data_IF_028754423319
#
_entry.id   IF_028754423319
#
_cell.length_a   1.000
_cell.length_b   1.000
_cell.length_c   1.000
_cell.angle_alpha   90.00
_cell.angle_beta   90.00
_cell.angle_gamma   90.00
#
_symmetry.space_group_name_H-M   'P 1'
#
loop_
_entity.id
_entity.type
_entity.pdbx_description
1 polymer ?
#
# COMPACT_ATOMS: atom_id res chain seq x y z
N UNK A 1 -9.59 -11.62 -18.06
CA UNK A 1 -8.95 -10.25 -17.56
C UNK A 1 -8.69 -10.79 -16.15
N UNK A 2 -7.76 -10.23 -15.74
CA UNK A 2 -7.55 -10.62 -14.28
C UNK A 2 -8.24 -9.25 -13.28
N UNK A 3 -8.95 -10.43 -11.77
CA UNK A 3 -10.23 -9.03 -11.19
C UNK A 3 -9.23 -8.28 -10.78
N UNK A 4 -9.60 -7.28 -10.53
CA UNK A 4 -9.15 -5.79 -9.94
C UNK A 4 -8.96 -6.13 -8.62
N UNK A 5 -7.96 -6.06 -7.96
CA UNK A 5 -7.19 -6.46 -6.94
C UNK A 5 -6.46 -5.05 -6.31
N UNK A 6 -6.17 -4.72 -4.69
CA UNK A 6 -5.71 -4.06 -4.51
C UNK A 6 -4.91 -5.07 -3.20
N UNK A 7 -3.33 -4.28 -3.49
CA UNK A 7 -1.90 -4.77 -2.80
C UNK A 7 -1.81 -3.89 -2.08
N UNK A 8 -1.44 -4.27 -0.59
CA UNK A 8 -0.42 -3.32 -0.07
C UNK A 8 0.18 -3.64 1.54
N UNK A 9 1.22 -3.36 1.41
CA UNK A 9 1.83 -3.91 2.52
C UNK A 9 2.82 -3.09 3.59
N UNK A 10 3.40 -3.38 4.63
CA UNK A 10 3.94 -2.47 5.49
C UNK A 10 4.80 -3.17 6.35
N UNK A 11 5.90 -2.92 6.95
CA UNK A 11 7.09 -3.33 7.28
C UNK A 11 7.22 -3.13 8.87
N UNK A 12 7.18 -4.42 9.63
CA UNK A 12 6.86 -4.70 11.29
C UNK A 12 8.49 -4.15 11.77
N UNK A 13 8.54 -2.59 11.96
CA UNK A 13 9.52 -2.31 12.71
C UNK A 13 8.99 -1.64 13.72
N UNK A 14 8.11 -2.26 14.40
CA UNK A 14 7.48 -1.56 15.95
C UNK A 14 6.31 -1.26 15.80
N UNK A 15 5.79 -0.95 17.19
CA UNK A 15 4.06 -0.59 17.72
C UNK A 15 3.76 0.18 16.36
N UNK A 16 2.19 -0.15 15.93
CA UNK A 16 1.38 1.27 15.13
C UNK A 16 1.64 2.57 15.41
N UNK A 17 1.31 3.48 15.25
CA UNK A 17 0.83 4.78 15.59
C UNK A 17 -0.49 5.37 14.65
N UNK A 18 -0.67 6.29 15.09
CA UNK A 18 -2.33 7.10 14.45
C UNK A 18 -1.53 7.82 13.74
N UNK A 19 -0.14 8.29 13.28
CA UNK A 19 0.05 8.36 11.82
C UNK A 19 0.26 7.50 10.83
N UNK A 20 0.26 5.79 10.88
CA UNK A 20 -0.03 4.98 10.19
C UNK A 20 -1.40 4.52 10.38
N UNK A 21 -2.44 5.04 11.18
CA UNK A 21 -3.48 5.09 10.68
C UNK A 21 -4.24 6.32 9.91
N UNK A 22 -4.01 7.27 10.13
CA UNK A 22 -4.63 8.17 9.07
C UNK A 22 -3.58 8.19 7.83
N UNK A 23 -2.81 8.06 8.01
CA UNK A 23 -1.84 7.69 6.36
C UNK A 23 -2.05 6.58 5.36
N UNK A 24 -2.30 5.22 6.41
CA UNK A 24 -2.63 4.20 5.45
C UNK A 24 -4.22 3.04 5.81
N UNK A 25 -4.18 2.85 7.08
CA UNK A 25 -5.54 2.05 7.69
C UNK A 25 -6.33 2.49 7.27
N UNK A 26 -6.70 3.65 7.85
CA UNK A 26 -8.14 4.26 7.92
C UNK A 26 -8.18 3.92 6.26
N UNK A 27 -7.58 4.25 4.95
CA UNK A 27 -8.17 3.77 4.06
C UNK A 27 -7.89 2.29 3.63
N UNK A 28 -7.11 1.57 3.86
CA UNK A 28 -7.42 0.61 3.94
C UNK A 28 -8.84 -0.50 4.31
N UNK A 29 -9.26 -0.32 5.43
CA UNK A 29 -10.77 -0.13 5.55
C UNK A 29 -11.80 0.02 4.74
N UNK A 30 -11.53 1.35 3.86
CA UNK A 30 -12.17 1.52 3.43
C UNK A 30 -12.46 0.85 2.37
N UNK A 31 -11.20 0.70 1.79
CA UNK A 31 -10.98 -0.40 0.54
C UNK A 31 -11.21 -1.74 0.02
N UNK A 32 -11.28 -2.31 1.38
CA UNK A 32 -12.05 -3.39 1.36
C UNK A 32 -13.23 -3.76 1.62
N UNK A 33 -14.25 -3.21 1.28
CA UNK A 33 -15.50 -3.37 1.27
C UNK A 33 -15.70 -2.85 -0.47
N UNK A 34 -14.82 -2.36 -1.15
CA UNK A 34 -14.88 -1.93 -2.24
C UNK A 34 -14.27 -2.42 -3.59
N UNK A 35 -13.00 -3.60 -3.29
CA UNK A 35 -12.31 -4.20 -3.78
C UNK A 35 -11.64 -5.53 -3.31
N UNK A 36 -11.41 -6.40 -3.61
CA UNK A 36 -10.41 -7.76 -3.17
C UNK A 36 -8.90 -6.80 -2.54
N UNK A 37 -9.11 -7.07 -1.35
CA UNK A 37 -7.75 -6.47 -1.06
C UNK A 37 -6.52 -7.44 -0.45
N UNK A 38 -5.85 -7.49 -0.52
CA UNK A 38 -4.68 -8.10 0.16
C UNK A 38 -3.36 -7.51 0.90
N UNK A 39 -3.37 -7.83 2.05
CA UNK A 39 -2.44 -6.48 2.87
C UNK A 39 -1.60 -7.61 3.66
N UNK A 40 -0.54 -7.22 3.41
CA UNK A 40 0.86 -7.85 4.18
C UNK A 40 1.55 -7.15 4.83
N UNK A 41 2.54 -8.23 6.02
CA UNK A 41 3.11 -7.74 6.73
C UNK A 41 4.51 -7.91 5.90
N UNK A 42 5.34 -7.08 5.52
CA UNK A 42 6.72 -6.98 4.99
C UNK A 42 7.66 -7.19 5.77
N UNK A 43 8.44 -8.14 5.96
CA UNK A 43 8.95 -8.76 6.93
C UNK A 43 10.39 -8.89 6.42
N UNK A 44 10.26 -9.48 5.36
CA UNK A 44 12.26 -9.54 4.26
C UNK A 44 12.21 -8.00 4.08
N UNK A 45 11.21 -7.10 3.23
CA UNK A 45 11.24 -5.69 3.65
C UNK A 45 12.08 -5.07 4.81
N UNK A 46 11.67 -5.46 6.24
CA UNK A 46 12.29 -4.79 6.97
C UNK A 46 13.61 -5.31 7.76
N UNK A 47 14.17 -6.81 7.05
CA UNK A 47 15.40 -7.36 7.08
C UNK A 47 16.38 -6.32 6.39
N UNK A 48 16.09 -5.79 5.50
CA UNK A 48 16.70 -4.81 4.25
C UNK A 48 17.36 -4.17 5.19
N UNK A 49 17.00 -3.50 6.34
CA UNK A 49 17.33 -2.48 7.58
C UNK A 49 18.00 -2.96 8.87
N UNK A 50 17.49 -4.05 8.41
CA UNK A 50 17.35 -4.90 10.52
C UNK A 50 18.06 -6.38 9.91
N UNK A 51 19.28 -6.31 9.42
CA UNK A 51 20.00 -7.52 8.66
C UNK A 51 20.73 -7.69 9.67
N UNK A 52 21.35 -7.13 10.89
CA UNK A 52 22.35 -6.79 11.90
C UNK A 52 21.68 -6.88 13.24
N UNK A 53 20.07 -6.81 13.54
CA UNK A 53 19.57 -6.69 14.85
C UNK A 53 18.01 -7.37 14.18
N UNK A 54 17.71 -8.47 14.03
CA UNK A 54 16.08 -8.77 13.52
C UNK A 54 15.11 -9.03 14.90
N UNK A 55 15.99 -9.07 16.11
CA UNK A 55 14.64 -9.36 16.73
C UNK A 55 13.39 -8.44 17.22
N UNK A 56 13.25 -7.53 16.92
CA UNK A 56 12.11 -6.96 16.68
C UNK A 56 10.65 -7.33 15.88
N UNK A 57 11.62 -8.17 14.71
CA UNK A 57 10.49 -8.00 13.66
C UNK A 57 9.61 -8.80 14.25
N UNK A 58 9.78 -10.22 14.61
CA UNK A 58 8.73 -11.01 14.98
C UNK A 58 7.50 -10.39 15.92
N UNK A 59 8.15 -10.08 16.90
CA UNK A 59 6.92 -9.29 17.82
C UNK A 59 6.19 -7.99 16.76
N UNK A 60 6.71 -7.27 16.37
CA UNK A 60 6.70 -6.29 15.66
C UNK A 60 5.39 -6.97 14.26
N UNK A 61 5.88 -7.73 14.15
CA UNK A 61 4.34 -8.89 13.09
C UNK A 61 3.40 -9.08 13.82
N UNK A 62 3.25 -9.40 15.03
CA UNK A 62 2.13 -9.97 15.39
C UNK A 62 1.30 -9.09 16.19
N UNK A 63 1.86 -8.13 16.83
CA UNK A 63 1.04 -6.91 16.93
C UNK A 63 1.15 -5.47 15.93
N UNK A 64 1.45 -5.59 14.87
CA UNK A 64 0.66 -4.78 13.81
C UNK A 64 -0.41 -5.72 12.94
N UNK A 65 0.06 -6.56 13.01
CA UNK A 65 -1.51 -7.89 12.68
C UNK A 65 -2.70 -7.46 13.50
N UNK A 66 -2.60 -7.69 15.14
CA UNK A 66 -3.61 -6.94 16.00
C UNK A 66 -4.03 -5.46 15.61
N UNK A 67 -2.80 -5.12 15.61
CA UNK A 67 -3.40 -3.36 15.11
C UNK A 67 -4.41 -3.18 14.32
N UNK A 68 -4.06 -3.87 12.83
CA UNK A 68 -4.76 -4.00 11.42
C UNK A 68 -5.99 -4.72 11.95
N UNK A 69 -6.22 -5.47 12.70
CA UNK A 69 -7.74 -6.08 13.30
C UNK A 69 -8.23 -5.19 13.84
N UNK A 70 -7.77 -4.64 14.91
CA UNK A 70 -8.00 -3.53 16.08
C UNK A 70 -8.35 -2.00 15.02
N UNK A 71 -8.24 -1.80 14.26
CA UNK A 71 -8.38 -0.51 13.56
C UNK A 71 -9.24 -0.44 12.48
N UNK A 72 -10.12 -2.38 12.22
CA UNK A 72 -11.19 -2.41 11.83
C UNK A 72 -11.01 -3.23 10.26
N UNK A 73 -9.83 -3.70 9.87
CA UNK A 73 -9.46 -4.99 8.90
C UNK A 73 -10.41 -5.99 9.22
N UNK A 74 -11.34 -6.53 8.17
CA UNK A 74 -12.04 -7.79 8.09
C UNK A 74 -11.26 -9.08 7.99
N UNK A 75 -10.78 -10.01 8.47
CA UNK A 75 -10.57 -10.84 7.66
C UNK A 75 -11.38 -12.05 6.75
N UNK A 76 -12.60 -11.16 6.84
CA UNK A 76 -13.48 -11.74 6.14
C UNK A 76 -13.97 -11.58 4.55
N UNK A 77 -13.32 -10.19 4.16
CA UNK A 77 -13.49 -8.67 3.37
C UNK A 77 -11.57 -8.78 2.73
N UNK A 78 -10.60 -8.80 3.60
CA UNK A 78 -9.38 -8.86 3.07
C UNK A 78 -8.24 -9.98 3.47
N UNK A 79 -7.63 -10.16 2.74
CA UNK A 79 -6.38 -11.02 3.06
C UNK A 79 -5.38 -10.72 3.87
N UNK A 80 -5.23 -11.65 4.61
CA UNK A 80 -3.98 -10.78 5.67
C UNK A 80 -3.17 -11.75 5.77
N UNK A 81 -1.69 -11.47 5.59
CA UNK A 81 -0.41 -12.68 5.31
C UNK A 81 0.79 -11.67 5.53
N UNK A 82 1.69 -12.50 5.88
CA UNK A 82 2.99 -12.24 6.54
C UNK A 82 3.55 -12.75 4.64
N UNK A 83 4.77 -11.73 4.15
CA UNK A 83 5.43 -12.10 2.89
C UNK A 83 6.28 -13.33 3.15
N UNK A 84 6.99 -13.27 3.71
CA UNK A 84 7.79 -14.56 3.86
C UNK A 84 7.11 -16.26 3.96
N UNK A 85 5.67 -15.88 4.62
CA UNK A 85 4.96 -17.14 4.35
C UNK A 85 4.61 -17.43 2.82
N UNK A 86 4.89 -16.54 1.90
CA UNK A 86 4.62 -17.23 0.61
C UNK A 86 5.84 -17.12 -0.45
N UNK A 87 6.84 -18.07 -0.28
CA UNK A 87 8.19 -17.99 -0.66
C UNK A 87 8.09 -17.79 -2.29
N UNK A 88 7.06 -17.44 -2.81
CA UNK A 88 7.01 -17.15 -4.10
C UNK A 88 6.98 -16.09 -4.63
N UNK A 89 7.20 -14.93 -3.57
CA UNK A 89 7.53 -13.64 -3.95
C UNK A 89 9.10 -13.53 -4.07
N UNK A 90 9.76 -14.56 -3.13
CA UNK A 90 11.46 -14.41 -3.34
C UNK A 90 11.75 -14.99 -5.13
N UNK A 91 11.20 -16.04 -5.32
CA UNK A 91 11.38 -16.74 -6.46
C UNK A 91 10.54 -16.00 -7.62
N UNK A 92 9.65 -14.96 -7.54
CA UNK A 92 9.56 -13.75 -8.50
C UNK A 92 10.76 -13.13 -8.40
N UNK A 93 10.95 -12.34 -7.50
CA UNK A 93 11.87 -11.27 -7.23
C UNK A 93 13.10 -11.89 -7.98
N UNK A 94 13.79 -13.18 -7.99
CA UNK A 94 14.46 -13.76 -8.39
C UNK A 94 15.03 -13.77 -9.78
N UNK A 95 13.64 -14.01 -10.50
CA UNK A 95 13.25 -14.49 -11.56
C UNK A 95 13.32 -12.81 -12.43
N UNK A 96 12.70 -11.80 -11.64
CA UNK A 96 12.63 -10.88 -12.48
C UNK A 96 13.99 -10.07 -12.57
N UNK A 97 14.68 -10.05 -11.66
CA UNK A 97 16.40 -9.62 -11.00
C UNK A 97 17.04 -9.95 -12.47
N UNK A 98 17.19 -11.11 -12.85
CA UNK A 98 17.41 -11.31 -14.53
C UNK A 98 16.97 -10.96 -16.09
N UNK A 99 15.86 -9.88 -15.64
CA UNK A 99 15.36 -9.08 -16.83
C UNK A 99 15.75 -7.55 -16.47
N UNK A 100 15.82 -6.90 -15.17
CA UNK A 100 15.74 -5.95 -14.63
C UNK A 100 17.10 -5.44 -14.79
N UNK A 101 17.09 -4.00 -15.89
CA UNK A 101 18.44 -3.35 -15.73
C UNK A 101 18.85 -2.62 -14.36
N UNK A 102 19.81 -2.94 -14.13
CA UNK A 102 20.41 -2.44 -12.76
C UNK A 102 20.38 -0.89 -12.44
N UNK A 103 20.75 -0.04 -13.35
CA UNK A 103 20.29 1.22 -13.62
C UNK A 103 19.07 1.69 -13.36
N UNK A 104 18.13 0.76 -13.50
CA UNK A 104 16.58 1.27 -12.85
C UNK A 104 16.26 1.27 -11.42
N UNK A 105 16.86 0.42 -10.83
CA UNK A 105 17.23 0.72 -9.12
C UNK A 105 18.08 1.45 -8.66
N UNK A 106 18.74 2.33 -9.34
CA UNK A 106 20.11 3.75 -8.60
C UNK A 106 19.45 4.42 -8.96
N UNK A 107 17.96 4.65 -9.40
CA UNK A 107 17.36 5.72 -9.85
C UNK A 107 16.34 5.78 -9.10
N UNK A 108 15.90 5.15 -8.40
CA UNK A 108 14.90 5.41 -7.23
C UNK A 108 14.65 6.05 -6.72
N UNK A 109 14.33 7.58 -6.08
CA UNK A 109 14.92 8.32 -5.70
C UNK A 109 14.96 7.93 -3.79
N UNK A 110 14.31 7.32 -3.27
CA UNK A 110 14.31 6.79 -2.36
C UNK A 110 15.25 6.03 -1.96
N UNK A 111 16.23 5.52 -2.92
CA UNK A 111 17.01 4.89 -2.56
C UNK A 111 18.09 5.65 -1.73
N UNK A 112 18.66 6.89 -2.31
CA UNK A 112 19.50 8.10 -2.37
C UNK A 112 19.11 8.34 -0.46
N UNK A 113 17.49 8.79 -0.59
CA UNK A 113 17.26 9.39 0.30
C UNK A 113 17.17 8.57 2.28
N UNK A 114 17.28 7.61 1.71
CA UNK A 114 17.17 6.32 2.70
C UNK A 114 18.83 6.41 2.95
N UNK A 115 19.75 6.06 2.26
CA UNK A 115 21.35 6.12 2.21
C UNK A 115 21.42 7.35 3.25
N UNK A 116 21.14 8.50 3.07
CA UNK A 116 21.26 9.97 3.70
C UNK A 116 21.07 9.82 4.86
N UNK A 117 19.96 9.04 4.88
CA UNK A 117 19.30 9.63 6.05
C UNK A 117 19.12 8.55 7.85
N UNK A 118 20.06 7.08 6.64
CA UNK A 118 20.36 6.26 7.61
C UNK A 118 22.15 5.67 7.52
N UNK A 119 22.63 7.16 7.52
CA UNK A 119 24.13 7.14 7.52
C UNK A 119 24.71 6.25 8.78
N UNK A 120 24.22 5.78 9.69
CA UNK A 120 24.58 5.06 10.84
C UNK A 120 24.42 3.77 10.51
N UNK A 121 24.23 3.54 9.29
CA UNK A 121 23.78 1.87 8.89
C UNK A 121 24.34 1.40 7.67
N UNK A 122 25.01 0.25 7.82
CA UNK A 122 26.02 -0.23 6.16
C UNK A 122 24.62 -0.73 5.40
N UNK A 123 24.33 0.37 4.50
CA UNK A 123 23.07 0.17 3.70
C UNK A 123 24.10 -0.17 1.97
N UNK A 124 24.85 -0.49 1.66
CA UNK A 124 25.14 -0.79 0.36
C UNK A 124 25.27 -2.28 0.58
N UNK A 125 24.17 -2.93 0.46
CA UNK A 125 24.13 -4.03 0.36
C UNK A 125 23.02 -4.58 -0.83
N UNK A 126 23.46 -5.15 -1.49
CA UNK A 126 22.44 -6.34 -2.41
C UNK A 126 20.90 -6.03 -1.81
N UNK A 127 20.70 -6.49 -1.20
CA UNK A 127 18.94 -6.36 -0.69
C UNK A 127 18.49 -5.05 -0.48
N UNK A 128 19.06 -4.38 -0.13
CA UNK A 128 19.00 -2.74 0.26
C UNK A 128 18.85 -2.15 -1.10
N UNK A 129 19.60 -2.45 -2.35
CA UNK A 129 20.18 -1.93 -3.77
C UNK A 129 18.78 -2.81 -4.49
N UNK A 130 18.29 -4.10 -4.05
CA UNK A 130 16.98 -4.93 -4.58
C UNK A 130 15.80 -4.55 -4.17
N UNK A 131 15.22 -3.70 -3.08
CA UNK A 131 14.52 -3.68 -2.40
C UNK A 131 12.84 -3.26 -3.06
N UNK A 132 13.62 -2.50 -4.25
CA UNK A 132 12.05 -1.81 -4.83
C UNK A 132 12.20 -2.62 -5.99
N UNK A 133 12.86 -3.93 -6.41
CA UNK A 133 12.91 -5.29 -7.22
C UNK A 133 11.71 -6.12 -6.21
N UNK A 134 11.97 -6.43 -5.15
CA UNK A 134 11.03 -6.76 -4.56
C UNK A 134 9.42 -6.44 -4.17
N UNK A 135 9.36 -5.04 -4.19
CA UNK A 135 7.93 -4.51 -3.80
C UNK A 135 7.52 -4.75 -5.14
N UNK A 136 8.34 -4.48 -6.31
CA UNK A 136 7.66 -5.08 -7.59
C UNK A 136 6.95 -6.64 -7.25
N UNK A 137 8.21 -7.11 -7.03
CA UNK A 137 7.72 -8.80 -7.22
C UNK A 137 5.94 -9.03 -6.18
N UNK A 138 6.10 -8.22 -4.81
CA UNK A 138 5.22 -8.17 -3.98
C UNK A 138 3.68 -8.41 -4.59
N UNK A 139 3.34 -6.85 -5.81
CA UNK A 139 2.49 -6.05 -6.20
C UNK A 139 2.55 -7.32 -7.24
N UNK A 140 3.32 -7.76 -8.29
CA UNK A 140 2.87 -8.54 -9.59
C UNK A 140 2.77 -9.71 -9.34
N UNK A 141 2.78 -10.55 -8.51
CA UNK A 141 2.44 -11.48 -8.45
C UNK A 141 1.03 -12.07 -8.03
N UNK A 142 0.17 -10.98 -7.47
CA UNK A 142 -1.25 -11.16 -7.33
C UNK A 142 -1.98 -10.46 -8.50
N UNK A 143 -0.85 -9.83 -9.50
CA UNK A 143 -1.67 -9.17 -10.64
C UNK A 143 -2.26 -8.18 -9.99
N UNK A 144 -1.90 -7.56 -9.11
CA UNK A 144 -3.12 -6.17 -8.57
C UNK A 144 -3.01 -5.37 -9.77
N UNK A 145 -4.46 -5.23 -9.96
CA UNK A 145 -4.33 -3.31 -10.55
C UNK A 145 -4.10 -2.31 -9.96
N UNK A 146 -4.62 -2.47 -8.39
CA UNK A 146 -4.04 -1.15 -7.31
C UNK A 146 -3.09 -1.07 -6.74
N UNK A 147 -1.97 0.00 -6.34
CA UNK A 147 -1.66 0.06 -5.38
C UNK A 147 -2.01 1.16 -4.09
N UNK A 148 -2.77 1.50 -2.94
CA UNK A 148 -2.94 2.45 -2.28
C UNK A 148 -1.65 3.26 -1.98
N UNK A 149 -1.06 4.21 -2.68
CA UNK A 149 0.14 4.66 -1.87
C UNK A 149 -0.12 6.46 -2.13
N UNK A 150 0.70 7.02 -1.37
CA UNK A 150 0.78 8.17 -1.10
C UNK A 150 1.79 8.96 -2.44
N UNK A 151 2.00 10.21 -2.28
CA UNK A 151 2.08 11.16 -3.72
C UNK A 151 3.72 10.73 -4.01
N UNK A 152 4.36 10.31 -3.09
CA UNK A 152 6.40 10.35 -3.18
C UNK A 152 6.16 8.52 -3.08
N UNK A 153 5.39 7.43 -3.17
CA UNK A 153 5.44 6.61 -3.94
C UNK A 153 5.36 6.21 -4.93
N UNK A 154 5.04 7.41 -5.84
CA UNK A 154 4.46 7.00 -7.07
C UNK A 154 5.67 6.82 -8.18
N UNK A 155 6.23 7.00 -8.02
CA UNK A 155 7.57 6.62 -8.50
C UNK A 155 7.97 5.56 -8.22
N UNK A 156 8.04 4.51 -7.59
CA UNK A 156 7.82 2.74 -7.41
C UNK A 156 6.59 2.32 -7.98
N UNK A 157 5.75 2.69 -7.89
CA UNK A 157 4.49 2.15 -9.36
C UNK A 157 5.39 2.22 -10.58
N UNK A 158 5.10 3.33 -10.65
CA UNK A 158 6.07 3.36 -12.35
C UNK A 158 6.73 2.06 -12.38
N UNK A 159 7.71 2.31 -11.96
CA UNK A 159 9.35 1.66 -12.18
C UNK A 159 8.28 0.05 -12.22
N UNK A 160 7.35 -0.66 -11.51
CA UNK A 160 6.75 -2.04 -10.96
C UNK A 160 6.26 -1.99 -12.97
N UNK A 161 5.25 -1.14 -12.76
CA UNK A 161 4.65 -0.84 -14.17
C UNK A 161 5.70 -1.33 -15.39
N UNK A 162 7.16 -0.44 -15.75
CA UNK A 162 7.85 -0.49 -16.58
C UNK A 162 8.62 -2.34 -16.57
N UNK A 163 8.63 -2.66 -15.23
CA UNK A 163 8.99 -4.34 -14.57
C UNK A 163 8.18 -5.18 -15.87
N UNK A 164 6.90 -4.95 -15.37
CA UNK A 164 6.08 -5.91 -15.86
C UNK A 164 5.93 -5.54 -17.38
N UNK A 165 5.56 -4.39 -18.09
CA UNK A 165 5.94 -4.36 -19.36
C UNK A 165 6.95 -5.22 -20.39
N UNK A 166 8.00 -4.93 -19.34
CA UNK A 166 9.43 -5.61 -19.72
C UNK A 166 9.59 -7.02 -19.26
N UNK A 167 9.34 -7.61 -18.51
CA UNK A 167 8.84 -8.90 -18.98
C UNK A 167 7.83 -9.18 -20.16
N UNK A 168 6.38 -8.71 -19.82
CA UNK A 168 5.42 -9.21 -20.77
C UNK A 168 5.80 -9.08 -22.41
N UNK A 169 6.51 -8.35 -22.66
CA UNK A 169 7.48 -7.88 -24.06
C UNK A 169 8.36 -9.02 -24.18
N UNK A 170 9.70 -9.60 -23.28
CA UNK A 170 10.91 -10.63 -23.14
C UNK A 170 9.83 -11.57 -23.40
N UNK A 171 8.93 -11.99 -22.16
CA UNK A 171 8.68 -13.49 -22.15
C UNK A 171 7.18 -13.87 -22.53
N UNK A 172 6.08 -12.69 -22.75
CA UNK A 172 4.90 -13.07 -23.74
C UNK A 172 4.63 -13.46 -24.66
N UNK A 173 5.83 -14.10 -25.32
CA UNK A 173 5.89 -14.42 -26.55
C UNK A 173 4.85 -16.05 -26.88
N UNK A 174 4.23 -16.03 -27.14
CA UNK A 174 3.13 -17.33 -27.45
C UNK A 174 3.69 -17.43 -29.04
N UNK A 175 3.93 -18.74 -29.33
CA UNK A 175 4.43 -19.29 -30.82
C UNK A 175 2.65 -19.27 -31.32
N UNK A 176 2.69 -18.38 -32.53
CA UNK A 176 1.88 -18.30 -33.05
C UNK A 176 0.56 -17.41 -32.91
N UNK A 177 1.29 -15.97 -31.53
CA UNK A 177 0.35 -15.73 -31.06
C UNK A 177 -0.99 -15.01 -32.03
N UNK A 178 0.05 -14.16 -32.79
CA UNK A 178 -0.73 -13.48 -33.55
C UNK A 178 -2.18 -13.85 -34.58
N UNK A 179 -1.67 -15.28 -35.12
CA UNK A 179 -2.64 -15.96 -35.35
C UNK A 179 -3.89 -16.24 -34.39
N UNK A 180 -3.17 -16.97 -33.47
CA UNK A 180 -4.50 -17.36 -32.43
C UNK A 180 -4.68 -16.10 -31.57
N UNK A 181 -4.53 -14.76 -31.78
CA UNK A 181 -4.60 -13.53 -31.45
C UNK A 181 -6.26 -13.32 -32.65
N UNK A 182 -5.97 -13.33 -34.13
CA UNK A 182 -6.82 -13.09 -34.74
C UNK A 182 -7.98 -14.32 -35.30
N UNK A 183 -8.25 -15.28 -34.51
CA UNK A 183 -9.12 -16.72 -34.33
C UNK A 183 -9.76 -16.08 -32.87
N UNK A 184 -9.16 -15.81 -32.18
CA UNK A 184 -9.71 -15.10 -30.62
C UNK A 184 -11.02 -13.86 -31.37
N UNK A 185 -10.50 -13.10 -32.26
CA UNK A 185 -11.35 -12.16 -32.83
C UNK A 185 -12.26 -12.42 -33.12
N UNK A 186 -12.03 -13.60 -34.20
CA UNK A 186 -13.23 -13.88 -34.97
C UNK A 186 -14.28 -14.55 -34.02
N UNK A 187 -13.68 -14.90 -32.54
CA UNK A 187 -15.20 -15.52 -31.44
C UNK A 187 -15.58 -14.33 -31.24
N UNK A 188 -15.44 -12.75 -31.14
CA UNK A 188 -16.09 -12.07 -30.50
C UNK A 188 -17.62 -11.78 -31.58
N UNK A 189 -17.49 -12.48 -32.85
CA UNK A 189 -18.94 -12.10 -33.61
C UNK A 189 -18.60 -11.03 -34.71
N UNK A 190 -19.23 -10.95 -36.08
CA UNK A 190 -18.44 -10.18 -37.09
C UNK A 190 -18.83 -8.25 -36.50
N UNK A 191 -19.70 -7.84 -36.32
CA UNK A 191 -19.65 -6.87 -35.50
C UNK A 191 -19.08 -6.38 -34.04
N UNK A 192 -18.55 -7.08 -33.43
CA UNK A 192 -17.96 -6.92 -32.28
C UNK A 192 -16.12 -6.87 -32.71
N UNK A 193 -15.74 -7.99 -33.86
CA UNK A 193 -14.52 -7.98 -34.56
C UNK A 193 -14.36 -6.70 -34.87
N UNK A 194 -15.22 -6.17 -35.76
CA UNK A 194 -15.16 -5.21 -36.64
C UNK A 194 -14.54 -4.03 -35.55
N UNK A 195 -15.77 -3.53 -34.18
CA UNK A 195 -15.30 -2.61 -33.31
C UNK A 195 -13.79 -2.75 -32.98
N UNK A 196 -13.80 -4.09 -32.16
CA UNK A 196 -12.31 -4.37 -31.32
C UNK A 196 -11.03 -3.51 -32.44
N UNK A 197 -11.42 -3.91 -33.93
CA UNK A 197 -9.96 -4.03 -34.27
C UNK A 197 -9.93 -2.19 -35.10
N UNK A 198 -11.26 -1.48 -35.17
CA UNK A 198 -10.81 -0.11 -34.81
C UNK A 198 -10.34 0.70 -33.55
N UNK A 199 -11.24 0.35 -32.57
CA UNK A 199 -10.41 0.79 -31.38
C UNK A 199 -8.98 0.30 -31.29
N UNK A 200 -8.43 -0.94 -31.71
CA UNK A 200 -6.67 -1.32 -31.63
C UNK A 200 -6.60 -0.37 -32.34
N UNK A 201 -6.69 0.26 -33.69
CA UNK A 201 -6.35 1.03 -34.58
C UNK A 201 -5.97 2.34 -33.69
N UNK A 202 -7.16 2.82 -33.39
CA UNK A 202 -6.84 4.35 -32.86
C UNK A 202 -6.07 4.01 -31.11
N UNK A 203 -6.14 3.41 -30.50
CA UNK A 203 -5.45 3.32 -29.90
C UNK A 203 -3.87 2.83 -29.83
N UNK A 204 -3.11 2.09 -30.80
CA UNK A 204 -1.85 1.88 -31.50
C UNK A 204 -1.70 3.08 -32.19
N UNK A 205 -1.95 3.54 -33.28
CA UNK A 205 -1.61 4.67 -34.29
C UNK A 205 -2.09 5.60 -33.54
N UNK A 206 -2.90 6.05 -32.78
CA UNK A 206 -3.42 7.96 -31.87
C UNK A 206 -2.91 8.02 -30.72
N UNK A 207 -2.45 6.78 -30.14
CA UNK A 207 -2.51 7.15 -28.36
C UNK A 207 -4.08 7.22 -28.03
N UNK A 208 -5.41 6.92 -28.15
CA UNK A 208 -6.33 6.99 -27.55
C UNK A 208 -6.48 6.01 -26.30
N UNK A 209 -6.54 6.78 -25.41
CA UNK A 209 -7.10 5.96 -23.91
C UNK A 209 -7.79 5.93 -23.88
N UNK A 210 -9.35 6.43 -24.47
CA UNK A 210 -10.38 6.20 -24.27
C UNK A 210 -11.21 4.98 -25.19
N UNK A 211 -9.77 4.93 -26.31
CA UNK A 211 -10.34 4.02 -27.08
C UNK A 211 -9.78 2.09 -26.09
N UNK A 212 -8.39 2.45 -25.62
CA UNK A 212 -8.34 0.93 -24.68
C UNK A 212 -9.27 0.91 -23.69
N UNK A 213 -10.00 2.00 -23.28
CA UNK A 213 -11.02 1.43 -21.86
C UNK A 213 -12.40 0.93 -22.83
N UNK A 214 -12.85 1.33 -23.83
CA UNK A 214 -13.91 1.00 -24.69
C UNK A 214 -13.87 -0.51 -25.36
N UNK A 215 -12.27 -0.91 -25.31
CA UNK A 215 -12.10 -2.16 -25.96
C UNK A 215 -11.85 -3.12 -24.72
N UNK A 216 -11.53 -2.77 -23.58
CA UNK A 216 -11.28 -3.65 -22.26
C UNK A 216 -12.56 -3.87 -21.79
N UNK A 217 -13.76 -2.96 -21.76
CA UNK A 217 -15.09 -2.87 -21.38
C UNK A 217 -15.80 -4.54 -22.26
N UNK A 218 -15.73 -3.80 -23.29
CA UNK A 218 -16.34 -5.10 -24.85
C UNK A 218 -15.33 -6.20 -24.32
N UNK A 219 -14.44 -6.53 -24.16
CA UNK A 219 -13.33 -7.87 -23.89
C UNK A 219 -14.30 -8.57 -22.63
N UNK A 220 -14.49 -7.67 -21.28
CA UNK A 220 -15.33 -8.48 -20.07
C UNK A 220 -16.67 -8.85 -19.97
N UNK A 221 -17.36 -8.15 -21.38
CA UNK A 221 -18.66 -8.16 -21.62
C UNK A 221 -18.79 -9.61 -22.87
N UNK A 222 -18.13 -9.76 -23.45
CA UNK A 222 -17.87 -11.12 -24.15
C UNK A 222 -17.92 -12.38 -23.80
N UNK A 223 -19.12 -13.26 -23.46
CA UNK A 223 -19.40 -14.34 -22.95
C UNK A 223 -18.69 -15.26 -23.62
N UNK A 224 -18.93 -15.47 -24.98
CA UNK A 224 -18.05 -16.01 -26.06
C UNK A 224 -16.79 -16.61 -25.95
N UNK A 225 -16.05 -16.02 -25.28
CA UNK A 225 -14.15 -15.73 -24.99
C UNK A 225 -14.18 -16.62 -24.14
N UNK A 226 -12.95 -17.89 -24.33
CA UNK A 226 -12.51 -18.17 -22.99
C UNK A 226 -11.75 -17.15 -21.93
N UNK A 227 -10.74 -17.15 -21.31
CA UNK A 227 -10.02 -16.50 -20.40
C UNK A 227 -9.01 -16.56 -20.88
N UNK A 228 -8.00 -17.61 -21.49
CA UNK A 228 -7.20 -17.25 -22.01
C UNK A 228 -7.16 -16.71 -23.46
N UNK A 229 -8.35 -16.46 -24.56
CA UNK A 229 -8.80 -15.97 -25.64
C UNK A 229 -8.71 -14.28 -24.86
N UNK A 230 -9.66 -14.22 -23.97
CA UNK A 230 -9.70 -12.90 -23.72
C UNK A 230 -8.59 -12.18 -23.23
N UNK A 231 -7.58 -12.68 -22.30
CA UNK A 231 -6.03 -12.12 -22.43
C UNK A 231 -5.24 -12.11 -23.28
N UNK A 232 -5.38 -13.14 -23.85
CA UNK A 232 -4.70 -13.11 -25.86
C UNK A 232 -5.29 -11.89 -26.41
N UNK A 233 -6.25 -11.39 -26.53
CA UNK A 233 -6.57 -9.79 -27.11
C UNK A 233 -6.25 -8.73 -26.32
N UNK A 234 -6.04 -9.26 -25.12
CA UNK A 234 -5.82 -8.01 -23.97
C UNK A 234 -4.02 -7.88 -24.47
N UNK A 235 -3.53 -8.35 -24.83
CA UNK A 235 -2.29 -8.56 -25.20
C UNK A 235 -2.45 -7.92 -26.67
N UNK A 236 -2.76 -8.37 -27.84
CA UNK A 236 -3.55 -7.82 -29.24
C UNK A 236 -3.49 -6.47 -29.35
N UNK A 237 -3.88 -5.65 -28.11
CA UNK A 237 -4.86 -4.42 -27.82
C UNK A 237 -3.87 -3.66 -28.06
N UNK A 238 -2.82 -4.03 -26.96
CA UNK A 238 -1.76 -3.10 -26.40
C UNK A 238 -0.46 -3.21 -27.31
N UNK A 239 -0.23 -3.83 -28.63
CA UNK A 239 0.21 -4.70 -29.48
C UNK A 239 1.79 -5.39 -28.64
N UNK A 240 1.07 -5.57 -27.68
CA UNK A 240 2.27 -6.49 -27.03
C UNK A 240 1.38 -8.00 -27.34
N UNK A 241 2.35 -8.80 -26.46
CA UNK A 241 2.32 -10.22 -26.39
C UNK A 241 1.14 -10.78 -25.44
N UNK A 242 1.08 -12.30 -25.03
CA UNK A 242 0.15 -12.79 -23.91
C UNK A 242 0.83 -11.79 -22.50
N UNK A 243 -0.21 -11.23 -21.89
CA UNK A 243 -0.53 -10.47 -20.72
C UNK A 243 -0.06 -11.55 -19.82
N UNK A 244 1.32 -11.82 -18.72
CA UNK A 244 1.54 -12.56 -17.75
C UNK A 244 1.54 -11.45 -16.66
N UNK A 245 2.00 -10.26 -16.63
CA UNK A 245 2.34 -9.73 -14.94
C UNK A 245 1.09 -8.58 -15.57
N UNK A 246 0.66 -8.05 -14.55
CA UNK A 246 -0.80 -6.80 -14.99
C UNK A 246 0.27 -5.42 -14.49
N UNK A 247 0.00 -4.58 -15.58
CA UNK A 247 0.51 -3.26 -14.89
C UNK A 247 -0.15 -2.42 -13.88
N UNK A 248 -0.09 -1.84 -12.38
CA UNK A 248 -0.46 -1.47 -11.43
C UNK A 248 -0.62 -0.49 -11.78
N UNK A 249 -1.34 0.37 -10.99
CA UNK A 249 -1.78 1.76 -10.88
C UNK A 249 -1.75 2.11 -9.63
N UNK A 250 -1.31 3.36 -9.36
CA UNK A 250 -1.08 4.17 -8.26
C UNK A 250 -2.49 4.32 -7.78
N UNK A 251 -2.89 4.05 -6.68
CA UNK A 251 -4.51 4.55 -5.99
C UNK A 251 -4.09 5.70 -5.18
N UNK A 252 -4.02 6.75 -5.23
CA UNK A 252 -3.64 7.87 -4.34
C UNK A 252 -4.70 7.97 -3.33
N UNK A 253 -3.81 8.17 -2.28
CA UNK A 253 -5.01 8.35 -0.99
C UNK A 253 -4.95 9.13 -0.32
N UNK A 254 -5.73 10.20 -0.21
CA UNK A 254 -5.85 11.06 1.13
C UNK A 254 -5.39 11.16 2.67
N UNK A 255 -3.98 10.86 2.03
CA UNK A 255 -3.04 10.81 3.78
C UNK A 255 -3.33 11.93 4.47
N UNK A 256 -4.21 12.23 5.32
CA UNK A 256 -4.14 13.42 5.71
C UNK A 256 -2.74 13.09 7.02
N UNK A 257 -1.84 14.36 6.83
CA UNK A 257 -0.82 13.69 7.68
C UNK A 257 -0.84 14.31 8.90
N UNK A 258 -0.91 13.05 10.21
CA UNK A 258 -1.33 13.57 10.95
C UNK A 258 0.58 14.23 12.07
N UNK A 259 0.20 14.76 12.06
CA UNK A 259 1.58 15.54 12.89
C UNK A 259 1.83 14.94 14.13
N UNK A 260 3.31 14.37 14.81
CA UNK A 260 3.80 14.09 15.76
C UNK A 260 3.29 15.30 17.28
N UNK A 261 3.80 14.65 18.64
CA UNK A 261 3.72 15.48 19.52
C UNK A 261 4.44 16.86 19.45
N UNK A 262 5.55 17.08 18.91
CA UNK A 262 6.43 18.20 18.10
C UNK A 262 5.99 18.66 16.97
N UNK A 263 4.89 18.37 16.35
CA UNK A 263 4.46 19.10 15.11
C UNK A 263 5.21 18.55 13.83
N UNK A 264 6.59 17.70 14.27
CA UNK A 264 7.14 17.40 13.03
C UNK A 264 6.08 15.96 12.28
N UNK A 265 6.49 15.51 11.23
CA UNK A 265 6.13 14.11 11.05
C UNK A 265 6.12 12.44 12.43
N UNK A 266 4.77 12.27 12.60
CA UNK A 266 5.08 11.15 13.37
C UNK A 266 5.85 10.08 12.88
N UNK A 267 6.85 10.32 14.16
CA UNK A 267 7.50 8.76 14.10
C UNK A 267 8.25 8.45 15.52
N UNK A 268 8.40 7.38 15.75
CA UNK A 268 8.86 6.43 16.60
C UNK A 268 10.38 6.87 16.80
N UNK A 269 11.37 7.08 16.06
CA UNK A 269 12.49 7.29 16.23
C UNK A 269 12.70 8.53 16.57
N UNK A 270 11.78 9.68 16.57
CA UNK A 270 11.87 11.04 17.27
C UNK A 270 11.02 10.95 18.79
N UNK A 271 10.92 10.14 19.34
CA UNK A 271 9.69 10.01 20.05
C UNK A 271 8.30 10.70 20.76
N UNK A 272 7.76 11.17 18.92
CA UNK A 272 6.44 12.04 19.11
C UNK A 272 5.34 11.55 18.66
N UNK A 273 5.23 10.12 18.86
CA UNK A 273 4.50 9.16 18.64
C UNK A 273 3.20 8.76 19.57
N UNK A 274 2.10 8.74 19.24
CA UNK A 274 0.55 8.56 20.09
C UNK A 274 0.85 6.78 19.32
N UNK A 275 0.94 5.81 20.16
CA UNK A 275 0.49 4.21 19.75
C UNK A 275 -1.41 4.46 19.33
N UNK A 276 -1.05 3.67 18.50
CA UNK A 276 -2.46 2.71 17.97
C UNK A 276 -3.95 2.59 19.40
N UNK A 277 -3.11 2.04 19.64
CA UNK A 277 -3.80 1.24 21.32
C UNK A 277 -3.31 2.12 22.60
N UNK A 278 -2.89 3.28 22.24
CA UNK A 278 -2.55 4.14 23.77
C UNK A 278 -3.17 4.21 25.19
N UNK A 279 -3.29 3.76 25.81
CA UNK A 279 -3.48 3.90 27.11
C UNK A 279 -3.86 5.02 27.26
N UNK A 280 -5.20 5.68 28.35
CA UNK A 280 -6.00 6.59 28.29
C UNK A 280 -4.63 7.99 29.08
N UNK A 281 -4.10 7.46 30.31
CA UNK A 281 -3.18 7.80 30.78
C UNK A 281 -2.41 8.68 30.28
N UNK A 282 -1.15 7.52 29.60
CA UNK A 282 -0.06 7.94 29.27
C UNK A 282 -0.57 8.74 27.86
N UNK A 283 -1.45 8.85 27.04
CA UNK A 283 -2.15 10.11 26.16
C UNK A 283 -2.65 11.10 26.84
N UNK A 284 -3.14 11.22 27.54
CA UNK A 284 -3.45 12.33 28.25
C UNK A 284 -2.59 13.16 28.56
N UNK A 285 -1.27 12.03 29.01
CA UNK A 285 0.03 12.47 29.65
C UNK A 285 0.84 13.31 28.39
N UNK A 286 1.07 12.33 27.42
CA UNK A 286 1.59 12.49 26.05
C UNK A 286 0.83 14.53 25.38
N UNK A 287 -0.30 14.58 25.14
CA UNK A 287 -0.75 15.63 24.61
C UNK A 287 -0.51 16.76 25.36
N UNK A 288 -1.12 16.47 26.85
CA UNK A 288 -0.71 17.62 27.69
C UNK A 288 0.38 18.12 27.79
N UNK A 289 2.05 17.21 27.62
CA UNK A 289 3.18 18.01 27.40
C UNK A 289 3.46 18.15 26.31
N UNK A 290 2.63 18.02 25.46
CA UNK A 290 2.89 18.56 24.13
C UNK A 290 3.88 19.97 23.85
N UNK A 291 4.31 20.56 23.36
CA UNK A 291 4.89 22.10 23.02
C UNK A 291 4.13 22.85 22.88
N UNK A 292 3.63 24.02 22.66
CA UNK A 292 2.72 24.98 21.88
C UNK A 292 3.27 26.25 21.41
N UNK A 293 2.82 27.20 21.18
CA UNK A 293 3.16 28.46 20.24
C UNK A 293 4.27 28.96 21.43
N UNK A 294 5.60 29.00 20.78
CA UNK A 294 6.97 29.32 21.52
C UNK A 294 6.69 30.51 22.29
N UNK A 295 6.05 31.86 21.46
CA UNK A 295 5.41 32.94 22.24
C UNK A 295 4.52 33.33 23.08
N UNK A 296 4.01 32.17 23.22
CA UNK A 296 3.30 32.11 24.63
C UNK A 296 3.32 31.63 25.83
N UNK A 297 4.13 31.94 26.48
CA UNK A 297 4.97 31.72 27.64
C UNK A 297 4.33 31.99 29.16
N UNK A 298 3.26 33.14 28.89
CA UNK A 298 2.45 32.87 30.44
C UNK A 298 1.06 32.75 29.99
N UNK A 299 -0.28 32.31 30.41
CA UNK A 299 -1.55 32.39 30.14
C UNK A 299 -2.30 33.60 29.69
N UNK A 300 -1.57 34.99 29.83
CA UNK A 300 -1.78 36.18 29.65
C UNK A 300 -1.54 36.55 28.31
N UNK A 301 -0.68 35.65 27.50
CA UNK A 301 0.16 36.25 26.32
C UNK A 301 -0.95 35.19 25.25
N UNK A 302 -1.26 36.50 24.27
CA UNK A 302 -1.86 36.13 22.75
C UNK A 302 -1.23 34.92 22.15
N UNK A 303 -1.83 33.95 21.77
CA UNK A 303 -0.86 32.77 20.91
C UNK A 303 -1.39 32.82 19.51
N UNK A 304 -0.45 32.41 18.96
CA UNK A 304 -0.97 31.97 17.37
C UNK A 304 -0.99 30.37 17.19
N UNK A 305 -2.10 30.38 16.54
CA UNK A 305 -2.34 28.91 16.22
C UNK A 305 -1.87 28.03 15.16
N UNK A 306 -1.93 29.18 14.83
CA UNK A 306 -0.36 28.61 12.78
C UNK A 306 0.72 27.86 13.29
N UNK A 307 1.60 28.48 14.88
CA UNK A 307 2.83 28.32 15.10
C UNK A 307 2.52 26.90 16.18
N UNK A 308 1.25 26.63 16.22
CA UNK A 308 1.14 25.99 17.66
C UNK A 308 0.90 24.35 16.93
N UNK A 309 1.71 23.07 17.46
CA UNK A 309 1.34 21.50 16.45
C UNK A 309 0.44 21.56 17.52
N UNK A 310 -0.27 21.54 18.66
CA UNK A 310 -1.83 21.26 19.03
C UNK A 310 -2.96 21.84 17.72
N UNK A 311 -2.66 23.01 17.19
CA UNK A 311 -3.49 23.59 16.25
C UNK A 311 -3.85 22.61 14.91
N UNK A 312 -2.52 22.26 14.73
CA UNK A 312 -2.53 21.18 13.48
C UNK A 312 -3.64 19.65 14.09
N UNK A 313 -3.60 18.98 15.17
CA UNK A 313 -4.22 18.22 15.98
C UNK A 313 -5.56 18.35 15.96
N UNK A 314 -5.79 19.64 16.07
CA UNK A 314 -7.74 20.05 15.86
C UNK A 314 -7.66 20.31 14.54
N UNK A 315 -7.26 20.42 13.83
CA UNK A 315 -7.12 20.40 12.55
C UNK A 315 -7.52 19.08 11.89
N UNK A 316 -7.39 17.81 12.58
CA UNK A 316 -7.98 16.38 12.24
C UNK A 316 -9.26 15.83 13.36
N UNK A 317 -9.06 16.32 14.85
CA UNK A 317 -10.14 16.03 16.15
C UNK A 317 -10.99 16.85 16.40
N UNK A 318 -10.85 18.19 15.93
CA UNK A 318 -12.06 19.00 16.23
C UNK A 318 -13.39 19.33 15.07
N UNK A 319 -14.26 19.34 15.43
CA UNK A 319 -15.17 20.16 14.78
C UNK A 319 -15.16 21.79 14.58
N UNK A 320 -15.90 22.64 13.60
CA UNK A 320 -15.98 23.50 12.96
C UNK A 320 -15.93 25.17 14.29
N UNK A 321 -16.92 24.49 15.43
CA UNK A 321 -17.40 25.09 16.35
C UNK A 321 -16.06 25.27 17.43
N UNK A 322 -15.18 24.11 17.56
CA UNK A 322 -13.98 24.06 18.42
C UNK A 322 -13.55 24.81 17.96
N UNK A 323 -12.94 24.19 17.18
CA UNK A 323 -11.97 25.54 16.07
C UNK A 323 -11.94 26.84 15.93
N UNK A 324 -12.83 27.35 15.92
CA UNK A 324 -12.90 28.48 16.24
C UNK A 324 -13.13 29.25 17.46
N UNK A 325 -13.90 28.34 18.34
CA UNK A 325 -13.76 28.83 19.77
C UNK A 325 -12.18 28.56 20.30
N UNK A 326 -10.93 27.60 20.18
CA UNK A 326 -9.71 27.44 19.98
C UNK A 326 -9.18 28.87 19.31
N UNK A 327 -9.70 29.11 18.30
CA UNK A 327 -8.60 30.60 17.42
C UNK A 327 -9.09 31.79 17.90
N UNK A 328 -10.25 31.62 18.29
CA UNK A 328 -11.03 33.63 19.45
C UNK A 328 -10.36 33.04 20.80
N UNK A 329 -10.36 31.98 21.17
CA UNK A 329 -9.43 32.08 22.83
C UNK A 329 -7.82 32.01 22.94
N UNK A 330 -7.65 31.22 21.62
CA UNK A 330 -5.79 31.38 21.29
C UNK A 330 -5.35 32.43 21.29
N UNK A 331 -6.04 33.62 20.51
CA UNK A 331 -5.49 34.76 20.13
C UNK A 331 -6.30 36.35 21.18
N UNK A 332 -7.00 35.88 21.78
CA UNK A 332 -7.69 37.13 22.86
C UNK A 332 -6.82 36.40 24.18
N UNK A 333 -5.88 35.12 23.98
CA UNK A 333 -5.41 34.91 25.79
C UNK A 333 -6.77 34.28 26.58
N UNK A 334 -8.33 33.91 26.07
CA UNK A 334 -8.98 33.19 26.55
C UNK A 334 -9.36 32.18 27.15
N UNK A 335 -8.56 31.70 26.56
CA UNK A 335 -8.87 30.31 26.88
C UNK A 335 -7.26 29.85 27.58
N UNK A 336 -6.72 28.80 28.43
CA UNK A 336 -5.48 27.70 29.17
C UNK A 336 -5.11 26.86 27.73
N UNK A 337 -3.52 26.89 27.38
CA UNK A 337 -2.96 25.67 26.44
C UNK A 337 -3.62 24.41 26.99
N UNK A 338 -4.11 24.21 28.61
CA UNK A 338 -4.29 23.12 28.85
C UNK A 338 -5.88 22.51 28.63
N UNK A 339 -6.23 23.33 28.55
CA UNK A 339 -8.40 23.84 28.24
C UNK A 339 -8.27 23.37 26.98
N UNK A 340 -7.35 24.09 26.48
CA UNK A 340 -7.15 24.09 24.50
C UNK A 340 -6.76 22.66 24.20
N UNK A 341 -5.89 21.88 24.92
CA UNK A 341 -5.90 20.49 24.37
C UNK A 341 -7.03 19.28 24.31
N UNK A 342 -7.57 19.71 26.09
CA UNK A 342 -8.64 18.81 26.22
C UNK A 342 -9.74 18.10 24.98
N UNK A 343 -10.26 19.12 23.91
CA UNK A 343 -11.11 18.64 23.05
C UNK A 343 -10.34 17.52 22.28
N UNK A 344 -8.78 17.66 22.06
CA UNK A 344 -8.16 16.77 21.33
C UNK A 344 -7.88 15.15 21.45
N UNK A 345 -7.40 15.57 23.10
CA UNK A 345 -7.45 14.16 24.29
C UNK A 345 -8.92 13.77 23.96
N UNK A 346 -9.97 14.03 23.78
CA UNK A 346 -11.43 13.55 23.75
C UNK A 346 -11.63 13.16 22.29
N UNK A 347 -11.27 13.86 21.91
CA UNK A 347 -11.20 12.96 20.12
C UNK A 347 -10.37 12.20 19.79
N UNK A 348 -9.37 11.47 19.89
CA UNK A 348 -8.06 10.91 20.01
C UNK A 348 -8.88 9.44 20.91
N UNK A 349 -9.06 9.75 22.37
CA UNK A 349 -10.14 8.40 22.97
C UNK A 349 -11.26 7.92 22.36
N UNK A 350 -11.94 8.82 21.82
CA UNK A 350 -13.07 8.21 20.88
C UNK A 350 -12.48 7.34 20.09
N UNK A 351 -11.68 7.85 18.67
CA UNK A 351 -11.43 7.07 17.95
C UNK A 351 -10.80 5.75 18.09
N UNK A 352 -9.82 5.79 19.44
CA UNK A 352 -9.30 4.44 19.60
C UNK A 352 -9.96 3.73 20.88
N UNK A 353 -10.33 4.23 21.20
CA UNK A 353 -12.09 3.05 22.30
C UNK A 353 -12.33 2.04 21.32
N UNK A 354 -12.97 2.47 20.19
CA UNK A 354 -13.65 1.01 19.46
C UNK A 354 -12.07 0.09 19.00
N UNK A 355 -11.25 0.68 18.85
CA UNK A 355 -9.93 0.10 18.58
C UNK A 355 -9.28 -0.87 19.41
N UNK A 356 -9.39 -0.45 20.68
CA UNK A 356 -9.15 -1.17 21.95
C UNK A 356 -10.04 -2.35 22.40
N UNK A 357 -11.34 -2.18 21.89
CA UNK A 357 -12.54 -3.25 22.55
C UNK A 357 -12.42 -4.08 21.57
N UNK A 358 -12.00 -3.88 20.09
CA UNK A 358 -11.75 -4.65 19.30
C UNK A 358 -10.25 -5.70 19.27
N UNK A 359 -9.50 -4.94 19.85
CA UNK A 359 -8.62 -5.51 20.10
C UNK A 359 -8.36 -6.44 21.03
N UNK A 360 -9.25 -6.35 21.76
CA UNK A 360 -9.17 -7.02 23.33
C UNK A 360 -9.18 -8.83 22.92
N UNK A 361 -10.20 -9.39 22.13
CA UNK A 361 -9.86 -10.08 22.06
C UNK A 361 -9.12 -11.36 21.23
N UNK A 362 -7.89 -10.64 20.87
CA UNK A 362 -6.53 -11.19 19.85
C UNK A 362 -6.00 -10.81 20.84
N UNK A 363 -5.65 -10.33 22.24
CA UNK A 363 -4.76 -9.92 22.99
C UNK A 363 -5.23 -10.94 24.00
N UNK A 364 -6.30 -11.39 24.30
CA UNK A 364 -6.94 -12.39 25.15
C UNK A 364 -6.49 -13.72 24.59
N UNK A 365 -6.83 -14.03 23.38
CA UNK A 365 -6.37 -15.06 22.80
C UNK A 365 -5.26 -14.96 21.21
N UNK A 366 -4.55 -14.84 21.47
CA UNK A 366 -3.59 -15.35 20.61
C UNK A 366 -3.17 -16.21 19.12
N UNK A 367 -4.25 -16.87 19.19
CA UNK A 367 -4.31 -18.02 18.45
C UNK A 367 -5.08 -17.52 17.64
N UNK A 368 -6.56 -16.86 17.69
CA UNK A 368 -7.07 -16.20 16.63
C UNK A 368 -6.17 -15.53 15.34
N UNK A 369 -5.12 -14.36 15.74
CA UNK A 369 -4.58 -14.29 14.77
C UNK A 369 -3.84 -14.76 14.21
N UNK A 370 -2.91 -15.62 14.56
CA UNK A 370 -2.80 -16.97 14.03
C UNK A 370 -3.15 -17.65 12.95
N UNK A 371 -4.50 -18.13 13.52
CA UNK A 371 -5.39 -18.65 12.23
C UNK A 371 -5.81 -17.93 11.29
N UNK A 372 -6.10 -16.71 11.36
CA UNK A 372 -6.82 -15.61 10.23
C UNK A 372 -5.43 -15.26 9.50
N UNK A 373 -4.06 -15.36 9.92
CA UNK A 373 -3.09 -15.33 8.86
C UNK A 373 -2.46 -16.45 8.97
N UNK A 374 -2.78 -18.08 9.18
CA UNK A 374 -2.40 -18.96 8.64
C UNK A 374 -3.06 -19.03 6.84
N UNK A 375 -4.76 -19.17 7.42
CA UNK A 375 -5.33 -19.13 6.42
C UNK A 375 -5.53 -17.79 5.55
N UNK A 376 -4.86 -16.71 5.45
CA UNK A 376 -4.65 -15.80 4.89
C UNK A 376 -3.66 -16.19 4.21
N UNK A 377 -2.02 -16.29 4.48
CA UNK A 377 -1.06 -17.52 3.69
C UNK A 377 -1.49 -18.32 2.93
N UNK A 378 -2.39 -19.72 3.03
CA UNK A 378 -2.86 -19.99 2.50
C UNK A 378 -3.49 -19.70 1.03
N UNK A 379 -4.58 -18.61 1.07
CA UNK A 379 -4.79 -17.97 -0.23
C UNK A 379 -4.17 -17.37 -0.63
N UNK A 380 -3.45 -16.18 -0.42
CA UNK A 380 -2.33 -16.07 -0.91
C UNK A 380 -1.22 -16.68 -2.04
N UNK A 381 -0.95 -17.58 -1.43
CA UNK A 381 0.06 -18.34 -1.69
C UNK A 381 -0.86 -19.30 -2.71
N UNK A 382 -1.64 -19.43 -2.68
CA UNK A 382 -2.99 -20.47 -4.12
C UNK A 382 -2.87 -19.11 -5.39
N UNK A 383 -3.14 -17.79 -5.05
CA UNK A 383 -3.07 -17.00 -5.85
C UNK A 383 -1.48 -16.25 -6.54
N UNK A 384 -0.26 -16.61 -5.66
CA UNK A 384 1.12 -16.67 -5.64
C UNK A 384 1.13 -17.62 -7.35
N UNK A 385 0.70 -19.11 -6.63
CA UNK A 385 1.49 -20.13 -7.10
C UNK A 385 1.04 -20.07 -9.20
N UNK A 386 -0.51 -19.62 -9.10
CA UNK A 386 -1.00 -19.51 -10.50
C UNK A 386 -0.30 -18.72 -11.24
N UNK A 387 0.25 -17.17 -10.56
CA UNK A 387 0.99 -16.37 -11.41
C UNK A 387 2.11 -16.87 -11.34
N UNK A 388 3.18 -17.98 -10.45
CA UNK A 388 4.34 -18.28 -10.91
C UNK A 388 4.40 -19.49 -12.04
N UNK A 389 2.84 -20.64 -12.02
CA UNK A 389 3.21 -21.32 -13.24
C UNK A 389 3.30 -20.87 -14.16
N UNK A 390 2.20 -19.36 -14.57
CA UNK A 390 2.77 -18.70 -15.93
C UNK A 390 4.01 -18.07 -16.24
N UNK A 391 4.63 -17.34 -15.12
CA UNK A 391 5.64 -16.97 -15.34
C UNK A 391 6.88 -18.28 -15.54
N UNK A 392 6.47 -19.42 -14.74
CA UNK A 392 7.76 -20.27 -15.39
C UNK A 392 7.82 -20.99 -16.93
N UNK A 393 6.70 -21.06 -17.18
CA UNK A 393 5.98 -21.38 -18.76
C UNK A 393 6.64 -20.96 -19.33
N UNK A 394 6.11 -19.16 -19.62
CA UNK A 394 6.51 -18.57 -20.15
C UNK A 394 8.11 -18.04 -20.23
N UNK A 395 8.87 -18.28 -18.85
CA UNK A 395 10.65 -18.63 -19.25
C UNK A 395 10.94 -19.77 -19.16
N UNK A 396 10.52 -20.90 -19.96
CA UNK A 396 10.57 -22.20 -20.41
C UNK A 396 11.21 -23.25 -18.95
N UNK A 397 10.57 -22.72 -18.16
CA UNK A 397 10.85 -23.18 -16.68
C UNK A 397 10.20 -24.55 -16.24
N UNK A 398 9.55 -25.37 -17.19
CA UNK A 398 7.78 -25.62 -16.57
C UNK A 398 8.66 -27.08 -16.41
N UNK A 399 9.88 -27.69 -16.80
CA UNK A 399 10.28 -29.07 -17.16
C UNK A 399 9.22 -30.47 -16.54
N UNK A 400 8.45 -29.80 -17.57
CA UNK A 400 7.13 -31.04 -17.43
C UNK A 400 7.90 -32.20 -18.65
#
# INVERSE_FOLDING_TARGET
MYPDRVVSGMRPTGAMHLGHYHGALKNWVKLQSELPCLFFVADWHALTTHYDDPSIIETSTWEMLIDWLAAGIDPSQATLFIQSKVPEHAELHLLLSMATPLGWLERVPTYKDQQEKLADRDLATYGFLGYPLLQAADVLIYRASQVPVGDDQVPHIEMMREIARRFNHIYGKEKGFEEKAREAVKKLGGKRSKIYMELRTEFQEQGKEDALEQAKAMLDDAQNLSNIDRERLFGYLEGSRKLILVEPQAKLTEASRLPGLDGQKMSKSYGNSIALREDKETLTKKVRTMPTDPARVRRTDAGNPERCPVWQLHQVYSDAATKEWVVKGCTSAGIGCLECKQPVIDGILAEQEPMRERAQQYLDDPSLVRAIVADGCDKARKMAQETMRDVREAMGLSYN
#
